data_IF_404629771741
#
_entry.id   IF_404629771741
#
_cell.length_a   1.000
_cell.length_b   1.000
_cell.length_c   1.000
_cell.angle_alpha   90.00
_cell.angle_beta   90.00
_cell.angle_gamma   90.00
#
_symmetry.space_group_name_H-M   'P 1'
#
loop_
_entity.id
_entity.type
_entity.pdbx_description
1 polymer ?
#
# COMPACT_ATOMS: atom_id res chain seq x y z
N UNK A 1 -10.83 -0.69 0.82
CA UNK A 1 -12.17 0.24 0.64
C UNK A 1 -12.60 -0.13 -0.93
N UNK A 2 -12.41 -0.40 -2.13
CA UNK A 2 -12.06 -0.21 -3.40
C UNK A 2 -13.39 -1.48 -3.95
N UNK A 3 -12.90 -2.97 -3.05
CA UNK A 3 -13.38 -3.91 -3.34
C UNK A 3 -14.96 -3.59 -2.68
N UNK A 4 -15.03 -3.75 -1.62
CA UNK A 4 -16.32 -3.56 -0.37
C UNK A 4 -17.66 -2.40 -1.75
N UNK A 5 -16.90 -1.36 -1.91
CA UNK A 5 -17.61 -0.65 -2.52
C UNK A 5 -18.74 -1.06 -4.06
N UNK A 6 -17.66 -2.32 -4.54
CA UNK A 6 -17.51 -3.31 -6.00
C UNK A 6 -18.79 -3.55 -5.70
N UNK A 7 -18.91 -4.72 -4.78
CA UNK A 7 -19.65 -5.82 -4.17
C UNK A 7 -20.86 -5.62 -3.43
N UNK A 8 -21.46 -4.01 -2.71
CA UNK A 8 -22.39 -3.03 -2.55
C UNK A 8 -23.29 -2.55 -4.09
N UNK A 9 -22.25 -2.55 -4.93
CA UNK A 9 -22.86 -1.52 -5.98
C UNK A 9 -23.47 -2.82 -6.79
N UNK A 10 -23.69 -4.06 -7.14
CA UNK A 10 -23.71 -5.29 -8.00
C UNK A 10 -24.55 -5.81 -7.61
N UNK A 11 -25.60 -6.14 -8.68
CA UNK A 11 -26.68 -7.13 -8.66
C UNK A 11 -26.54 -8.57 -8.10
N UNK A 12 -27.27 -9.02 -7.22
CA UNK A 12 -26.69 -10.38 -6.90
C UNK A 12 -27.44 -11.68 -7.68
N UNK A 13 -28.05 -11.43 -8.52
CA UNK A 13 -28.24 -12.26 -9.21
C UNK A 13 -27.68 -11.86 -11.15
N UNK A 14 -27.29 -10.83 -11.29
CA UNK A 14 -26.33 -10.75 -12.55
C UNK A 14 -25.16 -11.00 -12.36
N UNK A 15 -24.68 -10.66 -11.36
CA UNK A 15 -23.28 -9.82 -10.48
C UNK A 15 -22.53 -8.71 -11.21
N UNK A 16 -23.09 -8.06 -12.04
CA UNK A 16 -22.91 -6.91 -12.65
C UNK A 16 -23.62 -5.43 -12.05
N UNK A 17 -22.80 -4.66 -11.97
CA UNK A 17 -23.68 -3.28 -11.54
C UNK A 17 -25.46 -3.23 -11.69
N UNK A 18 -25.58 -2.55 -10.61
CA UNK A 18 -27.39 -1.99 -10.45
C UNK A 18 -27.70 -1.84 -12.11
N UNK A 19 -28.67 -2.11 -12.58
CA UNK A 19 -28.81 -1.10 -13.79
C UNK A 19 -30.74 -1.53 -13.37
N UNK A 20 -31.17 0.38 -13.20
CA UNK A 20 -32.42 0.26 -12.73
C UNK A 20 -32.88 -0.70 -11.83
N UNK A 21 -32.30 -0.57 -10.35
CA UNK A 21 -32.31 -1.70 -9.46
C UNK A 21 -34.12 -1.16 -8.51
N UNK A 22 -34.55 -2.98 -7.87
CA UNK A 22 -35.60 -3.02 -7.90
C UNK A 22 -36.02 -3.45 -6.22
N UNK A 23 -36.23 -3.01 -5.53
CA UNK A 23 -36.20 -3.55 -3.98
C UNK A 23 -37.86 -4.19 -3.60
N UNK A 24 -37.29 -5.30 -3.33
CA UNK A 24 -38.14 -6.04 -2.97
C UNK A 24 -39.17 -5.57 -1.28
N UNK A 25 -40.33 -6.36 -1.06
CA UNK A 25 -40.96 -5.61 0.67
C UNK A 25 -40.00 -6.21 1.72
N UNK A 26 -38.95 -7.04 1.25
CA UNK A 26 -37.86 -7.68 2.35
C UNK A 26 -36.49 -6.73 1.89
N UNK A 27 -36.31 -6.17 1.89
CA UNK A 27 -35.47 -5.29 1.27
C UNK A 27 -33.94 -5.61 0.39
N UNK A 28 -34.78 -6.56 -0.56
CA UNK A 28 -33.48 -7.48 -1.54
C UNK A 28 -33.74 -6.69 -2.64
N UNK A 29 -32.77 -6.16 -2.78
CA UNK A 29 -32.47 -5.46 -4.46
C UNK A 29 -31.60 -6.12 -5.54
N UNK A 30 -32.22 -6.21 -6.66
CA UNK A 30 -31.78 -6.82 -8.00
C UNK A 30 -32.14 -5.79 -9.23
N UNK A 31 -31.57 -6.05 -10.32
CA UNK A 31 -31.68 -5.07 -11.81
C UNK A 31 -33.02 -5.24 -12.25
N UNK A 32 -34.10 -4.43 -12.92
CA UNK A 32 -35.02 -4.25 -13.59
C UNK A 32 -35.49 -5.77 -14.36
N UNK A 33 -33.94 -6.20 -15.11
CA UNK A 33 -34.03 -7.14 -16.08
C UNK A 33 -33.79 -8.68 -15.30
N UNK A 34 -33.43 -8.55 -14.02
CA UNK A 34 -33.19 -9.51 -13.15
C UNK A 34 -34.40 -10.06 -12.01
N UNK A 35 -35.22 -8.71 -12.35
CA UNK A 35 -36.59 -9.65 -11.31
C UNK A 35 -37.30 -10.43 -12.06
N UNK A 36 -37.51 -10.22 -13.01
CA UNK A 36 -38.33 -11.62 -14.16
C UNK A 36 -37.33 -13.11 -14.00
N UNK A 37 -36.71 -12.84 -13.38
CA UNK A 37 -36.04 -14.32 -13.23
C UNK A 37 -35.99 -14.57 -12.07
N UNK A 38 -36.73 -14.00 -10.88
CA UNK A 38 -36.94 -14.66 -9.70
C UNK A 38 -38.15 -15.58 -9.74
N UNK A 39 -38.55 -16.98 -8.40
CA UNK A 39 -39.10 -17.36 -8.76
C UNK A 39 -40.52 -16.72 -8.31
N UNK A 40 -41.74 -16.89 -8.84
CA UNK A 40 -43.02 -16.43 -8.84
C UNK A 40 -43.58 -17.33 -7.44
N UNK A 41 -44.76 -16.79 -6.91
CA UNK A 41 -45.90 -17.20 -6.10
C UNK A 41 -46.32 -18.11 -6.46
N UNK A 42 -47.15 -19.47 -6.14
CA UNK A 42 -47.37 -20.56 -6.42
C UNK A 42 -48.98 -20.04 -6.58
N UNK A 43 -49.63 -20.02 -7.37
CA UNK A 43 -51.09 -19.70 -7.40
C UNK A 43 -51.60 -17.95 -7.51
N UNK A 44 -50.12 -17.13 -7.93
CA UNK A 44 -50.21 -15.70 -7.61
C UNK A 44 -49.60 -14.67 -8.67
N UNK A 45 -49.15 -13.81 -8.23
CA UNK A 45 -48.15 -12.53 -9.02
C UNK A 45 -47.18 -12.41 -8.29
N UNK A 46 -46.88 -12.59 -7.09
CA UNK A 46 -46.11 -12.24 -5.80
C UNK A 46 -44.59 -13.01 -6.37
N UNK A 47 -43.69 -12.18 -5.91
CA UNK A 47 -42.60 -12.42 -6.43
C UNK A 47 -41.62 -13.08 -5.42
N UNK A 48 -40.95 -14.52 -5.18
CA UNK A 48 -39.97 -14.85 -3.93
C UNK A 48 -38.71 -14.13 -3.51
N UNK A 49 -38.57 -13.51 -2.44
CA UNK A 49 -37.29 -13.43 -2.69
C UNK A 49 -36.57 -14.55 -2.24
N UNK A 50 -34.84 -15.04 -3.19
CA UNK A 50 -34.10 -15.74 -3.00
C UNK A 50 -33.23 -16.28 -1.51
N UNK A 51 -33.80 -15.45 -0.59
CA UNK A 51 -32.69 -15.03 0.46
C UNK A 51 -33.52 -15.28 1.64
N UNK A 52 -34.69 -14.71 1.44
CA UNK A 52 -35.51 -15.54 3.02
C UNK A 52 -37.31 -16.20 2.23
N UNK A 53 -37.51 -16.17 0.98
CA UNK A 53 -38.54 -16.88 0.37
C UNK A 53 -39.92 -15.96 1.07
N UNK A 54 -39.79 -14.93 1.60
CA UNK A 54 -40.62 -13.81 1.15
C UNK A 54 -41.37 -13.49 0.49
N UNK A 55 -42.40 -13.28 -0.03
CA UNK A 55 -43.63 -13.12 -1.02
C UNK A 55 -43.42 -11.67 -1.48
N UNK A 56 -42.90 -10.78 -2.52
CA UNK A 56 -43.20 -9.31 -2.37
C UNK A 56 -44.69 -9.48 -3.21
N UNK A 57 -45.83 -9.03 -3.16
CA UNK A 57 -46.45 -8.44 -4.18
C UNK A 57 -46.06 -7.03 -5.44
N UNK A 58 -46.78 -7.35 -6.54
CA UNK A 58 -46.40 -6.12 -7.41
C UNK A 58 -46.16 -4.66 -6.95
N UNK A 59 -47.72 -4.66 -6.16
CA UNK A 59 -47.43 -3.33 -5.35
C UNK A 59 -46.35 -3.27 -4.36
N UNK A 60 -45.74 -3.56 -3.75
CA UNK A 60 -44.66 -3.57 -2.63
C UNK A 60 -43.49 -3.52 -3.40
N UNK A 61 -43.23 -3.92 -4.78
CA UNK A 61 -41.82 -3.89 -5.54
C UNK A 61 -41.97 -2.37 -6.01
N UNK A 62 -40.72 -1.89 -5.64
CA UNK A 62 -40.33 -0.23 -6.14
C UNK A 62 -39.29 0.02 -6.67
N UNK A 63 -39.11 0.52 -7.62
CA UNK A 63 -37.77 0.91 -8.71
C UNK A 63 -36.80 1.68 -6.98
N UNK A 64 -35.60 1.59 -7.12
CA UNK A 64 -34.56 2.39 -6.26
C UNK A 64 -33.93 2.97 -6.86
N UNK A 65 -34.93 4.33 -7.24
CA UNK A 65 -34.04 5.33 -8.25
C UNK A 65 -32.90 6.11 -7.42
N UNK A 66 -32.65 5.97 -5.68
CA UNK A 66 -31.38 6.75 -5.34
C UNK A 66 -30.34 6.17 -5.59
N UNK A 67 -30.49 4.48 -5.54
CA UNK A 67 -29.24 3.40 -5.44
C UNK A 67 -28.79 3.44 -7.01
N UNK A 68 -29.92 3.40 -7.95
CA UNK A 68 -29.73 3.96 -9.58
C UNK A 68 -28.30 4.79 -9.35
N UNK A 69 -28.79 6.08 -8.99
CA UNK A 69 -27.97 7.48 -8.89
C UNK A 69 -26.68 7.60 -8.83
N UNK A 70 -26.71 6.56 -7.22
CA UNK A 70 -25.36 6.37 -6.90
C UNK A 70 -24.32 5.39 -7.37
N UNK A 71 -24.92 4.13 -8.13
CA UNK A 71 -24.46 3.17 -8.80
C UNK A 71 -24.06 3.92 -9.95
N UNK A 72 -24.66 4.61 -11.01
CA UNK A 72 -24.03 5.60 -11.80
C UNK A 72 -22.95 6.60 -11.67
N UNK A 73 -23.48 7.04 -10.15
CA UNK A 73 -22.07 8.32 -10.10
C UNK A 73 -20.48 7.27 -10.26
N UNK A 74 -20.66 5.91 -9.38
CA UNK A 74 -19.48 5.31 -8.59
C UNK A 74 -18.64 4.83 -10.40
N UNK A 75 -19.91 4.21 -11.22
CA UNK A 75 -19.55 3.50 -12.36
C UNK A 75 -18.65 4.51 -13.06
N UNK A 76 -19.50 5.85 -12.82
CA UNK A 76 -18.41 7.21 -14.04
C UNK A 76 -17.14 7.44 -13.61
N UNK A 77 -17.28 7.34 -12.11
CA UNK A 77 -15.78 7.51 -10.93
C UNK A 77 -14.71 6.70 -11.12
N UNK A 78 -14.88 5.54 -11.42
CA UNK A 78 -13.83 4.54 -10.90
C UNK A 78 -13.05 4.38 -12.31
N UNK A 79 -13.03 4.56 -13.58
CA UNK A 79 -11.95 4.80 -14.35
C UNK A 79 -11.19 5.64 -13.46
N UNK A 80 -11.62 6.88 -13.40
CA UNK A 80 -11.02 8.12 -12.44
C UNK A 80 -10.25 7.93 -11.19
N UNK A 81 -10.83 6.87 -10.28
CA UNK A 81 -10.16 6.32 -9.48
C UNK A 81 -9.33 5.36 -9.46
N UNK A 82 -9.07 4.56 -10.09
CA UNK A 82 -8.16 3.42 -10.59
C UNK A 82 -6.95 4.33 -11.30
N UNK A 83 -7.41 5.09 -11.97
CA UNK A 83 -5.66 5.69 -12.41
C UNK A 83 -5.30 6.47 -11.68
N UNK A 84 -5.97 7.30 -10.62
CA UNK A 84 -4.81 7.78 -9.49
C UNK A 84 -4.84 6.97 -8.16
N UNK A 85 -5.41 5.74 -8.47
CA UNK A 85 -5.71 4.95 -7.12
C UNK A 85 -4.80 3.37 -7.12
N UNK A 86 -4.12 3.49 -8.75
CA UNK A 86 -3.18 2.25 -9.27
C UNK A 86 -1.84 2.94 -9.38
N UNK A 87 -0.73 2.01 -9.13
CA UNK A 87 0.93 2.64 -9.54
C UNK A 87 0.95 2.29 -11.07
N UNK A 88 1.35 3.56 -11.72
CA UNK A 88 1.35 3.79 -13.31
C UNK A 88 2.85 3.09 -13.50
N UNK A 89 2.69 1.88 -14.03
CA UNK A 89 3.79 0.78 -14.72
C UNK A 89 5.32 1.67 -15.22
N UNK A 90 4.99 2.85 -15.58
CA UNK A 90 6.10 3.77 -16.32
C UNK A 90 6.87 4.27 -15.28
N UNK A 91 6.40 4.46 -13.78
CA UNK A 91 7.56 4.84 -12.58
C UNK A 91 8.40 3.90 -12.76
N UNK A 92 8.01 2.64 -12.59
CA UNK A 92 9.66 1.84 -12.79
C UNK A 92 11.13 2.19 -13.72
N UNK A 93 10.57 3.18 -14.79
CA UNK A 93 12.16 3.50 -15.88
C UNK A 93 12.49 4.48 -14.59
N UNK A 94 12.34 5.48 -13.68
CA UNK A 94 13.14 5.83 -12.89
C UNK A 94 13.68 5.27 -11.60
N UNK A 95 13.77 3.61 -11.45
CA UNK A 95 14.68 3.05 -11.03
C UNK A 95 15.76 3.31 -10.53
N UNK A 96 15.96 3.47 -9.58
CA UNK A 96 17.23 3.88 -8.78
C UNK A 96 18.29 2.54 -8.17
N UNK A 97 19.36 2.23 -8.47
CA UNK A 97 20.22 1.47 -7.78
C UNK A 97 20.98 1.78 -6.34
N UNK A 98 20.51 1.34 -5.23
CA UNK A 98 20.71 1.81 -4.07
C UNK A 98 21.29 0.50 -3.03
N UNK A 99 22.11 1.42 -2.10
CA UNK A 99 22.51 0.40 -1.06
C UNK A 99 22.41 1.32 0.39
N UNK A 100 22.44 0.86 1.64
CA UNK A 100 22.13 1.23 3.01
C UNK A 100 23.35 2.02 3.51
N UNK A 101 23.79 3.27 3.66
CA UNK A 101 24.78 3.96 4.19
C UNK A 101 24.94 3.17 5.65
N UNK A 102 25.93 2.36 5.83
CA UNK A 102 26.19 1.79 7.35
C UNK A 102 26.70 3.26 8.20
N UNK A 103 27.49 4.39 7.73
CA UNK A 103 27.84 5.76 8.32
C UNK A 103 26.59 6.09 9.38
N UNK A 104 25.90 6.08 8.29
CA UNK A 104 24.61 6.53 9.39
C UNK A 104 23.48 5.49 10.01
N UNK A 105 24.00 4.38 10.23
CA UNK A 105 23.13 3.15 10.73
C UNK A 105 23.38 3.07 12.12
N UNK A 106 21.85 3.05 12.92
CA UNK A 106 22.23 2.92 14.24
C UNK A 106 22.98 1.34 14.79
N UNK A 107 23.92 1.61 15.52
CA UNK A 107 24.82 0.66 16.22
C UNK A 107 23.97 -1.04 16.70
N UNK A 108 22.48 -1.54 16.64
CA UNK A 108 21.92 -2.64 16.53
C UNK A 108 21.61 -2.77 15.53
N UNK A 109 22.16 -2.63 14.32
CA UNK A 109 21.74 -2.67 12.88
C UNK A 109 22.25 -3.24 12.12
N UNK A 110 21.72 -4.89 12.04
CA UNK A 110 22.94 -5.66 11.07
C UNK A 110 22.39 -5.30 9.69
N UNK A 111 23.12 -5.35 8.86
CA UNK A 111 23.52 -5.09 8.08
C UNK A 111 24.27 -5.96 6.74
N UNK A 112 23.53 -6.38 5.85
CA UNK A 112 24.19 -7.78 5.20
C UNK A 112 25.26 -7.06 4.13
N UNK A 113 25.90 -8.27 3.14
CA UNK A 113 27.05 -7.89 2.84
C UNK A 113 26.93 -6.94 1.27
N UNK A 114 25.79 -7.09 0.80
CA UNK A 114 25.67 -6.83 -0.71
C UNK A 114 25.01 -5.07 -0.09
N UNK A 115 24.89 -5.03 1.67
CA UNK A 115 24.48 -3.09 1.71
C UNK A 115 22.98 -3.12 1.43
N UNK A 116 22.25 -4.60 0.91
CA UNK A 116 20.74 -4.12 0.52
C UNK A 116 19.49 -4.65 2.13
N UNK A 117 20.23 -5.38 2.60
CA UNK A 117 19.40 -5.81 3.66
C UNK A 117 19.57 -5.53 4.97
N UNK A 118 18.32 -4.86 5.85
CA UNK A 118 19.02 -4.45 7.42
C UNK A 118 18.14 -5.30 8.10
N UNK A 119 18.32 -5.27 9.58
CA UNK A 119 17.32 -6.03 10.66
C UNK A 119 18.11 -5.32 11.70
N UNK A 120 17.06 -5.48 12.59
CA UNK A 120 17.74 -5.32 14.56
C UNK A 120 18.09 -6.03 14.94
N UNK A 121 19.35 -6.15 15.46
CA UNK A 121 20.09 -7.27 16.25
C UNK A 121 20.08 -6.92 18.13
N UNK A 122 20.20 -7.59 19.05
CA UNK A 122 20.47 -7.66 20.30
C UNK A 122 21.39 -7.33 20.57
N UNK A 123 22.60 -7.02 19.76
CA UNK A 123 23.81 -6.71 20.25
C UNK A 123 24.37 -5.53 19.34
N UNK A 124 25.09 -4.43 20.20
CA UNK A 124 25.85 -3.50 19.79
C UNK A 124 26.79 -4.14 18.94
N UNK A 125 26.82 -3.78 17.28
CA UNK A 125 27.81 -3.90 16.17
C UNK A 125 29.09 -2.53 16.57
N UNK A 126 30.11 -3.39 16.49
CA UNK A 126 31.60 -3.01 16.50
C UNK A 126 32.02 -1.96 15.35
N UNK A 127 30.82 -0.74 15.01
CA UNK A 127 31.10 0.55 14.17
C UNK A 127 31.91 1.76 14.87
N UNK A 128 32.85 1.88 13.66
CA UNK A 128 33.54 3.50 14.14
C UNK A 128 32.41 4.47 14.45
N UNK A 129 32.87 5.12 15.52
CA UNK A 129 32.02 6.39 15.61
C UNK A 129 32.21 6.83 14.40
N UNK A 130 30.62 7.72 14.33
CA UNK A 130 30.71 8.89 12.96
C UNK A 130 29.49 9.89 13.29
N UNK A 131 29.93 10.95 13.29
CA UNK A 131 28.37 11.94 13.41
C UNK A 131 27.72 11.77 12.87
N UNK A 132 27.51 11.32 11.78
CA UNK A 132 26.03 11.09 10.87
C UNK A 132 25.45 9.66 11.41
N UNK A 133 26.17 9.50 12.48
CA UNK A 133 24.95 8.10 12.96
C UNK A 133 23.75 8.19 13.73
N UNK A 134 22.89 7.76 13.36
CA UNK A 134 21.64 7.67 14.48
C UNK A 134 22.14 6.98 15.89
N UNK A 135 22.10 7.33 17.08
CA UNK A 135 22.91 6.91 18.23
C UNK A 135 21.69 6.49 18.75
N UNK A 136 19.94 6.49 18.51
CA UNK A 136 19.35 6.16 19.85
C UNK A 136 18.29 5.50 18.98
N UNK A 137 17.50 6.56 17.83
CA UNK A 137 16.35 5.83 16.67
C UNK A 137 17.47 4.41 15.60
N UNK A 138 16.85 3.59 16.15
CA UNK A 138 16.97 1.79 15.41
C UNK A 138 16.25 2.63 13.86
N UNK A 139 17.24 2.69 12.85
CA UNK A 139 17.33 3.20 11.50
C UNK A 139 18.59 3.65 10.93
N UNK A 140 18.31 3.35 9.88
CA UNK A 140 19.52 3.84 8.61
C UNK A 140 19.05 4.36 7.26
N UNK A 141 19.60 4.97 6.78
CA UNK A 141 19.50 5.97 5.60
C UNK A 141 20.15 5.03 4.25
N UNK A 142 19.50 5.64 2.72
CA UNK A 142 19.84 5.14 1.87
C UNK A 142 21.42 5.89 1.85
N UNK A 143 22.56 5.34 0.76
CA UNK A 143 23.49 6.11 -0.30
C UNK A 143 23.18 6.79 -1.22
N UNK A 144 21.76 7.32 -1.37
CA UNK A 144 21.58 8.11 -2.25
C UNK A 144 21.28 9.47 -2.05
N UNK A 145 21.57 10.49 -2.29
CA UNK A 145 21.20 11.86 -1.89
C UNK A 145 20.64 12.42 -3.07
N UNK A 146 19.02 12.66 -3.15
CA UNK A 146 18.13 13.26 -4.13
C UNK A 146 18.03 14.29 -3.84
N UNK A 147 18.72 15.54 -4.86
CA UNK A 147 18.64 16.77 -4.97
C UNK A 147 17.21 17.76 -6.29
N UNK A 148 17.44 16.82 -7.47
CA UNK A 148 16.34 16.81 -8.77
C UNK A 148 15.72 15.62 -9.31
N UNK A 149 15.06 16.31 -10.35
CA UNK A 149 14.23 14.93 -10.76
C UNK A 149 13.28 13.81 -10.10
N UNK A 150 13.66 12.50 -10.93
CA UNK A 150 12.12 11.59 -10.22
C UNK A 150 12.80 9.96 -9.91
N UNK A 151 12.73 9.66 -8.74
CA UNK A 151 13.28 8.22 -8.41
C UNK A 151 12.29 7.19 -8.08
N UNK A 152 12.71 5.62 -7.99
CA UNK A 152 12.13 4.92 -7.51
C UNK A 152 12.97 3.89 -6.91
N UNK A 153 12.43 3.24 -5.82
CA UNK A 153 12.76 2.15 -5.44
C UNK A 153 12.06 1.24 -4.75
N UNK A 154 12.14 -0.03 -4.52
CA UNK A 154 11.30 -0.93 -4.21
C UNK A 154 12.06 -1.50 -2.59
N UNK A 155 10.89 -1.80 -1.56
CA UNK A 155 11.26 -2.26 -0.25
C UNK A 155 10.74 -3.43 0.17
N UNK A 156 11.07 -4.68 0.25
CA UNK A 156 11.00 -6.05 0.76
C UNK A 156 10.75 -5.82 2.26
N UNK A 157 9.55 -5.95 2.74
CA UNK A 157 9.35 -5.71 4.37
C UNK A 157 8.84 -7.13 4.90
N UNK A 158 8.63 -8.19 3.49
CA UNK A 158 8.32 -9.76 3.99
C UNK A 158 7.31 -9.51 5.06
N UNK A 159 7.41 -10.41 5.94
CA UNK A 159 5.75 -10.86 7.05
C UNK A 159 6.75 -9.88 8.47
N UNK A 160 7.24 -8.87 8.02
CA UNK A 160 7.78 -7.87 9.52
C UNK A 160 6.77 -7.04 9.99
N UNK A 161 6.07 -7.11 11.29
CA UNK A 161 4.79 -6.98 12.12
C UNK A 161 5.33 -4.90 12.54
N UNK A 162 6.07 -5.04 12.24
CA UNK A 162 6.75 -3.07 12.90
C UNK A 162 7.98 -2.78 11.58
N UNK A 163 7.94 -1.25 11.07
CA UNK A 163 8.64 -0.82 10.21
C UNK A 163 8.11 0.39 9.48
N UNK A 164 8.85 1.30 9.48
CA UNK A 164 8.96 2.70 8.35
C UNK A 164 9.90 2.50 7.32
N UNK A 165 8.97 3.21 5.91
CA UNK A 165 10.19 3.50 4.85
C UNK A 165 9.81 4.63 4.25
N UNK A 166 10.59 5.65 3.64
CA UNK A 166 9.94 6.37 3.32
C UNK A 166 10.98 7.40 3.04
N UNK A 167 11.28 8.83 3.26
CA UNK A 167 12.93 9.63 3.10
C UNK A 167 12.72 10.20 4.14
N UNK A 168 13.64 11.27 3.97
CA UNK A 168 13.82 12.66 5.42
C UNK A 168 14.87 13.06 4.90
N UNK A 169 14.96 14.57 5.10
CA UNK A 169 15.53 15.93 5.12
C UNK A 169 17.36 15.19 5.10
N UNK A 170 18.25 15.84 4.78
CA UNK A 170 19.95 15.24 4.86
C UNK A 170 19.66 16.50 6.43
N UNK A 171 19.25 17.00 6.49
CA UNK A 171 19.31 17.88 7.71
C UNK A 171 18.58 17.19 9.23
N UNK A 172 17.94 15.71 9.25
CA UNK A 172 17.60 15.54 10.45
C UNK A 172 18.15 15.63 11.62
N UNK A 173 17.85 15.75 12.70
CA UNK A 173 18.27 15.44 14.07
C UNK A 173 18.64 14.23 13.97
N UNK A 174 19.51 13.47 14.26
CA UNK A 174 20.28 11.99 14.50
C UNK A 174 20.30 11.44 15.94
N UNK A 175 20.33 12.49 16.57
CA UNK A 175 20.49 12.64 18.30
C UNK A 175 19.43 12.05 19.05
N UNK A 176 19.23 11.47 19.59
CA UNK A 176 18.22 11.03 20.98
C UNK A 176 17.05 10.37 19.82
N UNK A 177 15.87 10.68 20.94
CA UNK A 177 14.75 10.33 20.38
C UNK A 177 14.27 10.85 18.96
N UNK A 178 13.83 10.20 18.26
CA UNK A 178 13.06 10.74 16.93
C UNK A 178 11.89 10.33 16.51
N UNK A 179 11.16 11.69 16.40
CA UNK A 179 9.75 11.29 15.71
C UNK A 179 9.78 11.50 14.63
N UNK A 180 8.84 11.06 14.06
CA UNK A 180 8.68 10.25 12.52
C UNK A 180 7.55 11.32 12.10
N UNK A 181 8.03 13.05 11.69
CA UNK A 181 6.66 13.53 11.49
C UNK A 181 6.76 14.32 10.16
N UNK A 182 6.35 14.85 9.02
CA UNK A 182 7.00 15.22 8.21
C UNK A 182 6.53 16.99 8.61
N UNK A 183 6.18 17.42 9.70
CA UNK A 183 6.60 19.03 9.94
C UNK A 183 8.52 18.75 10.33
N UNK A 184 8.87 17.61 10.91
CA UNK A 184 10.47 17.55 11.41
C UNK A 184 11.52 16.33 10.37
N UNK A 185 10.70 17.13 8.93
CA UNK A 185 11.27 16.38 7.93
C UNK A 185 11.49 15.01 7.21
N UNK A 186 10.43 14.33 8.13
CA UNK A 186 10.34 12.76 7.56
C UNK A 186 8.77 12.33 7.01
N UNK A 187 8.99 12.08 6.15
CA UNK A 187 8.12 11.51 5.43
C UNK A 187 7.97 9.83 4.99
N UNK A 188 7.62 9.08 5.69
CA UNK A 188 7.41 7.83 5.59
C UNK A 188 5.85 7.50 5.73
N UNK A 189 5.72 5.79 5.69
CA UNK A 189 4.84 5.15 5.63
C UNK A 189 5.33 3.79 6.68
N UNK A 190 4.21 3.10 7.59
CA UNK A 190 4.82 2.32 8.41
C UNK A 190 4.18 1.37 9.18
N UNK A 191 4.38 0.50 9.50
CA UNK A 191 3.61 -0.54 10.67
C UNK A 191 4.24 -0.81 11.42
N UNK A 192 2.07 -0.67 12.20
CA UNK A 192 3.11 -0.85 14.02
C UNK A 192 2.33 -2.19 14.39
N UNK A 193 2.80 -2.72 15.65
CA UNK A 193 3.14 -4.44 16.20
C UNK A 193 1.53 -4.79 15.79
N UNK A 194 0.41 -3.58 16.14
CA UNK A 194 -0.93 -3.56 16.48
C UNK A 194 -1.51 -4.37 15.01
N UNK A 195 -1.03 -4.32 14.06
CA UNK A 195 -1.51 -4.44 12.50
C UNK A 195 -1.75 -2.99 12.51
N UNK A 196 -1.58 -1.59 12.33
CA UNK A 196 -2.12 -0.62 11.83
C UNK A 196 -0.80 0.33 11.21
N UNK A 197 -1.43 0.32 10.08
CA UNK A 197 -0.59 1.16 9.11
C UNK A 197 -0.92 2.52 9.42
N UNK A 198 0.12 3.43 8.85
CA UNK A 198 0.21 4.86 9.40
C UNK A 198 1.09 5.64 8.35
N UNK A 199 0.63 7.08 7.61
CA UNK A 199 2.08 7.55 7.34
C UNK A 199 1.99 9.03 8.44
N UNK A 200 3.16 9.40 8.25
CA UNK A 200 3.89 10.43 9.42
C UNK A 200 3.25 11.76 9.09
N UNK A 201 1.93 12.15 8.47
CA UNK A 201 1.29 13.53 8.89
C UNK A 201 1.46 13.94 10.25
N UNK A 202 0.87 15.08 10.25
CA UNK A 202 0.44 15.47 11.34
C UNK A 202 -0.85 16.42 11.42
N UNK A 203 -1.96 15.93 11.99
CA UNK A 203 -1.54 14.76 12.74
C UNK A 203 -1.78 13.62 11.87
N UNK A 204 -1.14 12.48 12.92
CA UNK A 204 -1.16 10.75 12.08
C UNK A 204 -2.05 10.58 11.57
N UNK A 205 -1.68 10.13 10.25
CA UNK A 205 -3.10 9.06 9.11
C UNK A 205 -2.89 7.94 9.82
N UNK A 206 -4.42 7.49 9.39
CA UNK A 206 -4.29 5.67 10.26
C UNK A 206 -4.76 5.59 8.47
N UNK A 207 -3.77 4.50 7.67
CA UNK A 207 -4.22 3.56 6.43
C UNK A 207 -4.79 2.45 6.59
N UNK A 208 -5.87 2.40 5.33
CA UNK A 208 -6.33 0.78 5.53
C UNK A 208 -6.13 0.33 4.44
N UNK A 209 -4.30 -0.26 4.63
CA UNK A 209 -4.13 -1.10 3.54
C UNK A 209 -4.56 -3.03 3.40
N UNK A 210 -4.01 -3.45 2.07
CA UNK A 210 -4.57 -5.06 2.11
C UNK A 210 -3.13 -5.56 2.76
N UNK A 211 -3.58 -6.46 3.79
CA UNK A 211 -2.80 -7.06 5.25
C UNK A 211 -1.89 -8.33 4.72
N UNK A 212 -1.66 -8.21 3.11
CA UNK A 212 -1.07 -9.14 2.06
C UNK A 212 0.15 -7.89 1.90
N UNK A 213 0.46 -7.02 2.31
CA UNK A 213 1.69 -6.05 2.12
C UNK A 213 2.95 -6.69 2.17
N UNK A 214 3.60 -7.11 1.46
CA UNK A 214 5.12 -7.91 1.62
C UNK A 214 5.99 -6.72 0.93
N UNK A 215 5.66 -6.26 -0.11
CA UNK A 215 6.99 -5.31 -0.42
C UNK A 215 5.70 -3.56 -0.92
N UNK A 216 7.11 -2.66 -0.35
CA UNK A 216 6.75 -1.02 -1.10
C UNK A 216 7.10 -0.44 -2.26
N UNK A 217 6.68 -0.03 -2.97
CA UNK A 217 7.54 0.60 -3.90
C UNK A 217 7.06 2.45 -3.44
N UNK A 218 8.56 2.88 -3.98
CA UNK A 218 8.68 4.55 -3.41
C UNK A 218 9.02 4.89 -4.64
N UNK A 219 7.87 5.99 -4.72
CA UNK A 219 8.22 7.02 -5.89
C UNK A 219 8.54 8.51 -5.37
N UNK A 220 9.53 9.24 -5.83
CA UNK A 220 10.19 10.43 -5.18
C UNK A 220 9.59 11.32 -6.20
N UNK A 221 8.63 12.37 -6.67
CA UNK A 221 9.37 13.50 -7.97
C UNK A 221 9.23 14.82 -6.88
N UNK A 222 11.18 14.91 -7.19
CA UNK A 222 11.50 16.25 -6.37
C UNK A 222 10.45 17.64 -7.30
N UNK A 223 10.26 17.45 -8.51
CA UNK A 223 9.73 18.37 -9.52
C UNK A 223 8.68 19.06 -9.38
N UNK A 224 7.65 18.04 -9.02
CA UNK A 224 6.13 17.65 -8.13
C UNK A 224 6.20 18.06 -6.73
N UNK A 225 7.68 17.87 -5.96
CA UNK A 225 7.31 18.08 -3.99
C UNK A 225 6.64 16.85 -3.98
N UNK A 226 6.45 15.70 -4.46
CA UNK A 226 5.66 14.15 -3.81
C UNK A 226 6.56 13.36 -3.65
N UNK A 227 6.00 12.72 -2.89
CA UNK A 227 6.32 10.86 -2.31
C UNK A 227 5.36 10.37 -2.56
N UNK A 228 4.91 9.06 -3.10
CA UNK A 228 4.23 8.21 -3.43
C UNK A 228 4.57 6.63 -3.23
N UNK A 229 3.52 6.23 -2.51
CA UNK A 229 3.88 4.82 -1.95
C UNK A 229 2.67 4.01 -2.36
N UNK A 230 3.12 2.86 -2.82
CA UNK A 230 2.56 1.58 -3.35
C UNK A 230 2.51 0.64 -3.17
N UNK A 231 1.82 -0.76 -2.97
CA UNK A 231 2.06 -1.97 -2.70
C UNK A 231 1.79 -2.51 -3.97
N UNK A 232 3.46 -3.38 -3.88
CA UNK A 232 4.01 -3.53 -5.32
C UNK A 232 3.03 -5.02 -5.92
N UNK A 233 2.87 -5.39 -5.15
CA UNK A 233 2.27 -6.99 -5.12
C UNK A 233 0.61 -6.86 -5.87
N UNK A 234 -0.36 -6.01 -5.37
CA UNK A 234 -1.65 -5.61 -6.31
C UNK A 234 -1.79 -4.17 -7.26
N UNK A 235 -0.53 -3.57 -6.87
CA UNK A 235 -0.22 -2.18 -7.57
C UNK A 235 -1.09 -1.23 -6.92
N UNK A 236 -1.81 -1.18 -5.77
CA UNK A 236 -2.30 -0.49 -5.21
C UNK A 236 -1.83 0.62 -4.42
N UNK A 237 -2.05 1.97 -4.86
CA UNK A 237 -1.50 3.26 -4.02
C UNK A 237 -2.08 3.08 -2.57
N UNK A 238 -0.90 3.34 -1.88
CA UNK A 238 -1.17 3.51 -0.42
C UNK A 238 -1.21 4.66 0.26
N UNK A 239 -0.43 5.67 0.19
CA UNK A 239 -0.28 6.99 0.16
C UNK A 239 0.63 7.74 -0.49
N UNK A 240 0.42 9.35 -0.69
CA UNK A 240 1.02 10.71 -1.19
C UNK A 240 1.20 11.75 -0.27
N UNK A 241 2.46 11.91 0.07
CA UNK A 241 2.85 13.36 0.68
C UNK A 241 3.16 14.29 -0.80
N UNK A 242 2.00 15.30 -0.59
CA UNK A 242 1.91 16.29 -1.45
C UNK A 242 2.86 17.31 -0.68
N UNK A 243 3.25 18.15 -1.24
CA UNK A 243 3.93 19.80 -1.17
C UNK A 243 5.19 19.80 0.00
N UNK A 244 5.61 18.41 -0.64
CA UNK A 244 7.25 18.04 0.48
C UNK A 244 8.35 19.02 -0.51
N UNK A 245 9.04 19.77 1.08
CA UNK A 245 10.31 20.63 1.10
C UNK A 245 11.60 20.17 0.17
N UNK A 246 12.23 20.62 -0.74
CA UNK A 246 13.05 20.01 -1.96
C UNK A 246 13.60 20.95 -1.91
N UNK A 247 13.89 22.15 -1.12
CA UNK A 247 15.06 23.01 -0.89
C UNK A 247 16.26 22.40 -0.46
N UNK A 248 16.49 21.14 0.06
CA UNK A 248 17.74 20.82 0.54
C UNK A 248 17.58 18.83 -0.16
N UNK A 249 18.95 18.12 -0.03
CA UNK A 249 18.97 17.14 -0.46
C UNK A 249 18.30 16.15 0.47
N UNK A 250 17.30 14.92 -0.17
CA UNK A 250 16.54 13.81 0.49
C UNK A 250 16.93 12.56 0.68
N UNK A 251 16.90 11.55 1.69
CA UNK A 251 17.41 10.37 1.26
C UNK A 251 16.61 9.62 1.91
N UNK A 252 17.04 8.21 0.92
CA UNK A 252 16.02 7.18 1.34
C UNK A 252 16.33 6.70 3.22
N UNK A 253 15.27 6.48 3.58
CA UNK A 253 14.72 6.18 5.58
C UNK A 253 14.11 5.12 5.60
N UNK A 254 15.09 4.16 5.90
CA UNK A 254 14.71 2.62 6.56
C UNK A 254 14.27 2.40 8.29
N UNK A 255 13.63 2.09 8.81
CA UNK A 255 13.85 1.36 10.08
C UNK A 255 12.90 0.13 10.17
N UNK A 256 13.84 -1.06 10.26
CA UNK A 256 13.34 -2.15 10.93
C UNK A 256 12.82 -2.37 11.96
N UNK A 257 11.86 -3.64 12.46
CA UNK A 257 11.60 -4.09 13.49
C UNK A 257 12.26 -3.75 14.81
N UNK A 258 11.90 -3.72 16.12
CA UNK A 258 12.57 -3.74 17.07
C UNK A 258 12.44 -5.35 17.19
N UNK A 259 13.64 -6.00 18.03
CA UNK A 259 14.07 -7.61 18.02
C UNK A 259 12.73 -8.18 18.95
N UNK A 260 12.74 -6.75 20.10
CA UNK A 260 11.63 -7.60 21.09
C UNK A 260 10.12 -7.32 20.58
N UNK A 261 9.75 -6.88 19.58
CA UNK A 261 7.81 -6.58 18.78
C UNK A 261 8.32 -8.15 17.87
N UNK A 262 9.42 -8.23 17.12
CA UNK A 262 9.98 -8.84 15.78
C UNK A 262 10.98 -9.44 15.59
N UNK A 263 11.11 -10.88 16.27
CA UNK A 263 12.83 -11.38 16.04
C UNK A 263 13.67 -11.89 14.13
N UNK A 264 12.33 -11.63 13.49
CA UNK A 264 12.70 -11.89 11.91
C UNK A 264 12.33 -11.04 11.09
N UNK A 265 12.17 -9.93 11.46
CA UNK A 265 11.89 -8.19 10.95
C UNK A 265 12.94 -7.85 9.96
N UNK A 266 12.92 -7.79 8.78
CA UNK A 266 13.88 -7.02 8.19
C UNK A 266 13.31 -6.37 6.80
N UNK A 267 14.30 -5.50 6.78
CA UNK A 267 13.63 -4.78 5.17
C UNK A 267 14.91 -5.44 4.10
N UNK A 268 14.53 -5.25 3.36
CA UNK A 268 15.62 -5.53 1.90
C UNK A 268 15.17 -4.58 0.60
N UNK A 269 16.23 -3.78 0.11
CA UNK A 269 16.35 -3.13 -1.08
C UNK A 269 16.22 -4.16 -2.15
N UNK A 270 14.74 -4.09 -3.06
CA UNK A 270 15.28 -4.68 -3.83
C UNK A 270 16.26 -4.42 -5.34
N UNK A 271 16.73 -5.07 -6.31
CA UNK A 271 17.60 -5.23 -7.05
C UNK A 271 16.54 -3.96 -8.11
N UNK A 272 17.60 -3.10 -8.60
CA UNK A 272 17.39 -3.18 -10.59
C UNK A 272 16.55 -4.67 -11.08
N UNK A 273 15.45 -4.61 -11.73
CA UNK A 273 15.41 -5.68 -12.67
C UNK A 273 15.75 -5.41 -14.24
N UNK A 274 17.01 -5.64 -14.10
CA UNK A 274 17.45 -5.69 -15.62
C UNK A 274 16.74 -6.68 -16.36
N UNK A 275 15.69 -6.65 -17.47
CA UNK A 275 14.64 -6.69 -17.91
C UNK A 275 15.53 -8.04 -18.94
N UNK A 276 17.17 -8.31 -19.18
CA UNK A 276 18.48 -8.92 -19.69
C UNK A 276 19.15 -9.96 -19.05
N UNK A 277 18.16 -10.11 -17.59
CA UNK A 277 18.82 -11.43 -16.10
C UNK A 277 17.61 -11.63 -15.92
N UNK A 278 17.39 -12.57 -16.57
CA UNK A 278 16.00 -13.38 -16.42
C UNK A 278 17.37 -14.98 -16.62
N UNK A 279 18.28 -15.09 -15.72
CA UNK A 279 19.00 -16.47 -15.79
C UNK A 279 17.84 -17.76 -15.58
N UNK A 280 17.67 -18.27 -16.85
CA UNK A 280 16.71 -19.60 -16.74
C UNK A 280 17.66 -20.18 -15.86
N UNK A 281 17.20 -21.16 -14.90
CA UNK A 281 17.66 -21.91 -13.59
C UNK A 281 18.15 -23.02 -14.51
N UNK A 282 19.52 -23.77 -14.45
CA UNK A 282 19.97 -24.58 -14.49
C UNK A 282 19.59 -25.83 -14.06
N UNK A 283 19.35 -26.48 -14.87
CA UNK A 283 18.43 -28.14 -14.38
C UNK A 283 19.84 -29.00 -14.58
N UNK A 284 20.23 -28.85 -13.14
CA UNK A 284 21.48 -30.60 -12.74
C UNK A 284 20.79 -31.56 -14.27
N UNK A 285 21.98 -31.36 -14.59
CA UNK A 285 22.26 -32.91 -15.46
C UNK A 285 22.54 -33.92 -15.06
N UNK A 286 21.18 -34.90 -15.20
CA UNK A 286 21.86 -36.17 -14.83
C UNK A 286 22.76 -36.93 -15.22
N UNK A 287 23.73 -37.49 -14.55
CA UNK A 287 25.07 -37.95 -14.95
C UNK A 287 24.23 -39.84 -15.20
N UNK A 288 25.35 -40.04 -16.46
CA UNK A 288 25.24 -41.34 -16.17
C UNK A 288 26.18 -42.18 -15.16
#
# INVERSE_FOLDING_TARGET
MANYFKEACRCPSCLTYFENPMTLKCGYVCCLQCINSLLKEPGGEGLLCPFCSMVSQKKEIRPNCQLGRLVSKVKKLEPQLRMILQMNPRIRKFQVQMTLDTDTANKYLVISKDLRQVRCGCFEQKWRAHSERFNYAVCVLGSSRFTSGRHYWEVEVGTSKEWDVGICKESVNRQGIILLSSELGFWTVGLRSTGIFSASTVPLTVLIINPRLHRVGIFLDMNMGTISFYHVGDGSHIFTFPRISTAEPLRPFFAPANPIKDDEGFLRICPVMNPGIASLPEIPGWGQ
#
